data_IF_933035300837
#
_entry.id   IF_933035300837
#
_cell.length_a   1.000
_cell.length_b   1.000
_cell.length_c   1.000
_cell.angle_alpha   90.00
_cell.angle_beta   90.00
_cell.angle_gamma   90.00
#
_symmetry.space_group_name_H-M   'P 1'
#
loop_
_entity.id
_entity.type
_entity.pdbx_description
1 polymer ?
#
# COMPACT_ATOMS: atom_id res chain seq x y z
N UNK A 1 14.50 -16.31 21.68
CA UNK A 1 13.23 -15.52 21.46
C UNK A 1 13.98 -14.07 20.70
N UNK A 2 14.56 -13.24 21.48
CA UNK A 2 15.06 -12.01 21.07
C UNK A 2 15.79 -12.29 19.27
N UNK A 3 16.95 -12.71 19.56
CA UNK A 3 17.94 -12.61 18.43
C UNK A 3 16.89 -13.76 17.22
N UNK A 4 16.54 -14.62 17.25
CA UNK A 4 15.39 -15.45 16.00
C UNK A 4 14.78 -14.11 15.28
N UNK A 5 14.12 -13.53 16.03
CA UNK A 5 13.09 -12.28 16.22
C UNK A 5 13.78 -11.55 15.19
N UNK A 6 14.92 -10.93 15.77
CA UNK A 6 16.02 -9.83 14.91
C UNK A 6 16.20 -10.35 13.52
N UNK A 7 16.51 -11.83 13.46
CA UNK A 7 17.12 -12.35 12.29
C UNK A 7 15.52 -12.77 11.43
N UNK A 8 14.65 -12.54 12.22
CA UNK A 8 13.57 -12.82 10.88
C UNK A 8 13.03 -11.17 10.43
N UNK A 9 13.11 -9.90 11.23
CA UNK A 9 13.02 -8.96 10.72
C UNK A 9 13.68 -8.41 9.57
N UNK A 10 15.39 -8.81 10.06
CA UNK A 10 16.49 -8.51 9.29
C UNK A 10 16.15 -8.92 7.85
N UNK A 11 15.76 -10.74 7.59
CA UNK A 11 15.05 -11.44 6.53
C UNK A 11 14.77 -10.47 5.19
N UNK A 12 15.34 -9.93 4.38
CA UNK A 12 14.97 -9.16 3.13
C UNK A 12 13.46 -10.13 2.42
N UNK A 13 12.17 -9.70 3.03
CA UNK A 13 11.02 -9.85 2.63
C UNK A 13 10.83 -9.70 1.11
N UNK A 14 11.01 -10.97 0.13
CA UNK A 14 10.75 -10.90 -0.95
C UNK A 14 9.69 -10.09 -1.96
N UNK A 15 9.20 -8.86 -1.39
CA UNK A 15 8.34 -8.57 -2.00
C UNK A 15 8.47 -7.03 -1.83
N UNK A 16 9.10 -6.27 -1.39
CA UNK A 16 9.45 -4.97 -0.79
C UNK A 16 10.44 -4.22 -1.64
N UNK A 17 9.87 -4.04 -2.77
CA UNK A 17 11.24 -2.99 -3.53
C UNK A 17 10.66 -1.41 -3.33
N UNK A 18 11.47 -1.36 -2.18
CA UNK A 18 11.35 0.08 -1.59
C UNK A 18 12.72 0.18 -0.97
N UNK A 19 13.00 0.78 -1.83
CA UNK A 19 14.81 1.54 -2.02
C UNK A 19 14.83 2.36 -0.25
N UNK A 20 15.05 1.55 0.95
CA UNK A 20 15.35 2.62 1.43
C UNK A 20 16.91 2.90 1.43
N UNK A 21 17.20 4.05 1.69
CA UNK A 21 18.41 4.63 2.19
C UNK A 21 19.22 3.78 2.77
N UNK A 22 20.21 2.30 2.49
CA UNK A 22 21.10 2.24 3.40
C UNK A 22 22.21 3.35 3.84
N UNK A 23 21.13 3.44 5.26
CA UNK A 23 22.45 4.50 6.42
C UNK A 23 23.66 3.55 6.05
N UNK A 24 24.42 4.23 5.32
CA UNK A 24 25.62 3.44 5.72
C UNK A 24 25.91 4.06 7.55
N UNK A 25 26.09 2.94 8.03
CA UNK A 25 26.23 3.14 9.49
C UNK A 25 27.83 3.25 9.48
N UNK A 26 28.12 4.35 10.15
CA UNK A 26 29.77 4.89 9.86
C UNK A 26 30.43 4.10 10.80
N UNK A 27 29.98 3.83 12.31
CA UNK A 27 30.13 2.98 13.26
C UNK A 27 29.45 2.06 14.22
N UNK A 28 29.23 0.77 14.01
CA UNK A 28 28.02 -0.06 14.43
C UNK A 28 27.80 0.12 15.99
N UNK A 29 29.01 0.13 16.84
CA UNK A 29 29.04 0.55 17.89
C UNK A 29 28.62 1.98 18.86
N UNK A 30 28.61 2.79 18.13
CA UNK A 30 28.33 3.95 18.77
C UNK A 30 26.25 4.26 18.85
N UNK A 31 26.16 4.24 20.07
CA UNK A 31 24.36 4.43 20.52
C UNK A 31 23.95 5.53 19.98
N UNK A 32 24.72 6.32 20.10
CA UNK A 32 23.66 7.64 18.86
C UNK A 32 23.50 7.59 17.80
N UNK A 33 24.31 7.00 17.15
CA UNK A 33 24.08 6.95 15.30
C UNK A 33 22.84 5.53 15.77
N UNK A 34 23.06 4.68 16.03
CA UNK A 34 21.77 3.52 15.99
C UNK A 34 21.09 4.26 16.31
N UNK A 35 20.36 5.18 17.52
CA UNK A 35 19.33 5.92 18.15
C UNK A 35 19.13 6.95 16.81
N UNK A 36 20.02 7.55 16.39
CA UNK A 36 19.51 8.36 15.20
C UNK A 36 19.02 7.88 13.76
N UNK A 37 19.49 6.41 13.73
CA UNK A 37 18.85 5.80 12.70
C UNK A 37 17.50 5.22 12.84
N UNK A 38 17.39 4.88 13.94
CA UNK A 38 16.17 4.26 14.43
C UNK A 38 15.12 5.87 14.27
N UNK A 39 14.93 6.97 14.78
CA UNK A 39 14.81 7.72 14.53
C UNK A 39 14.30 8.37 13.05
N UNK A 40 15.34 8.24 12.13
CA UNK A 40 15.37 8.23 10.97
C UNK A 40 14.09 7.45 10.28
N UNK A 41 14.69 6.20 10.44
CA UNK A 41 13.63 4.98 9.70
C UNK A 41 12.23 5.14 10.34
N UNK A 42 11.49 5.56 11.43
CA UNK A 42 10.57 5.63 11.90
C UNK A 42 9.75 6.71 11.76
N UNK A 43 10.39 8.00 11.21
CA UNK A 43 10.10 9.02 10.19
C UNK A 43 9.89 8.72 8.77
N UNK A 44 10.33 7.78 8.33
CA UNK A 44 10.53 7.79 6.72
C UNK A 44 9.36 6.61 6.81
N UNK A 45 8.87 5.74 7.95
CA UNK A 45 7.76 4.63 8.18
C UNK A 45 6.20 5.66 8.38
N UNK A 46 6.59 6.73 9.10
CA UNK A 46 5.35 7.44 9.34
C UNK A 46 4.76 8.02 7.94
N UNK A 47 5.92 8.54 7.08
CA UNK A 47 5.68 9.70 5.87
C UNK A 47 5.06 8.53 4.89
N UNK A 48 5.85 6.92 4.76
CA UNK A 48 5.15 6.08 3.71
C UNK A 48 3.73 5.77 3.87
N UNK A 49 3.67 5.53 5.47
CA UNK A 49 2.05 5.00 5.85
C UNK A 49 0.78 6.38 5.68
N UNK A 50 1.71 7.65 5.82
CA UNK A 50 1.00 8.98 5.41
C UNK A 50 0.42 8.71 3.58
N UNK A 51 1.30 8.76 3.17
CA UNK A 51 1.09 8.38 1.97
C UNK A 51 -0.03 7.35 1.23
N UNK A 52 0.31 6.10 2.14
CA UNK A 52 -0.37 5.02 1.37
C UNK A 52 -1.46 4.95 1.97
N UNK A 53 -2.25 5.94 3.26
CA UNK A 53 -3.28 6.38 3.06
C UNK A 53 -4.20 7.57 2.01
N UNK A 54 -3.19 8.76 1.64
CA UNK A 54 -3.56 9.38 0.61
C UNK A 54 -3.66 8.91 -0.67
N UNK A 55 -2.83 8.05 -1.08
CA UNK A 55 -3.39 7.01 -2.59
C UNK A 55 -4.05 6.22 -2.27
N UNK A 56 -4.84 5.38 -0.94
CA UNK A 56 -5.69 4.83 -1.37
C UNK A 56 -7.34 5.95 -1.06
N UNK A 57 -7.33 6.96 -0.56
CA UNK A 57 -8.12 7.63 -0.48
C UNK A 57 -8.27 8.26 -2.01
N UNK A 58 -7.72 8.62 -2.57
CA UNK A 58 -7.43 9.32 -4.07
C UNK A 58 -7.90 7.85 -4.77
N UNK A 59 -7.62 6.76 -4.49
CA UNK A 59 -8.35 5.72 -5.25
C UNK A 59 -9.28 5.56 -4.95
N UNK A 60 -10.15 5.60 -4.09
CA UNK A 60 -11.58 5.36 -3.66
C UNK A 60 -12.30 6.66 -4.58
N UNK A 61 -12.25 8.10 -4.50
CA UNK A 61 -12.42 8.91 -5.37
C UNK A 61 -12.61 8.83 -6.36
N UNK A 62 -11.69 8.15 -6.82
CA UNK A 62 -11.65 7.91 -8.50
C UNK A 62 -12.82 6.70 -9.01
N UNK A 63 -13.13 5.58 -7.91
CA UNK A 63 -13.51 4.36 -7.57
C UNK A 63 -15.14 5.19 -8.11
N UNK A 64 -15.27 5.96 -6.99
CA UNK A 64 -16.68 6.54 -6.91
C UNK A 64 -17.35 7.80 -8.31
N UNK A 65 -16.35 8.29 -8.56
CA UNK A 65 -16.37 9.09 -9.96
C UNK A 65 -16.62 7.99 -10.84
N UNK A 66 -15.69 6.99 -10.76
CA UNK A 66 -15.93 5.93 -12.35
C UNK A 66 -18.16 5.98 -11.78
N UNK A 67 -18.38 5.13 -10.50
CA UNK A 67 -18.79 4.86 -10.33
C UNK A 67 -20.61 5.97 -10.91
N UNK A 68 -20.33 6.73 -10.41
CA UNK A 68 -21.41 8.08 -10.82
C UNK A 68 -21.26 8.21 -12.39
N UNK A 69 -20.75 7.99 -12.80
CA UNK A 69 -20.30 8.57 -14.49
C UNK A 69 -21.76 6.64 -15.02
N UNK A 70 -21.12 5.67 -14.34
CA UNK A 70 -21.61 4.95 -15.15
C UNK A 70 -23.56 5.17 -14.27
N UNK A 71 -23.63 5.29 -12.97
CA UNK A 71 -25.06 5.29 -12.66
C UNK A 71 -25.67 6.48 -13.60
N UNK A 72 -25.00 7.63 -13.96
CA UNK A 72 -25.85 8.80 -14.93
C UNK A 72 -26.33 8.08 -15.89
N UNK A 73 -25.39 6.60 -16.74
CA UNK A 73 -26.70 5.93 -18.32
C UNK A 73 -26.90 4.85 -17.49
N UNK A 74 -26.48 3.81 -16.81
CA UNK A 74 -27.39 2.78 -16.36
C UNK A 74 -28.00 2.67 -14.70
N UNK A 75 -28.67 1.74 -14.80
CA UNK A 75 -29.48 1.64 -13.39
C UNK A 75 -28.35 0.78 -12.43
N UNK A 76 -28.20 0.79 -11.39
CA UNK A 76 -27.15 0.48 -10.17
C UNK A 76 -26.52 -0.72 -10.01
N UNK A 77 -27.24 -2.20 -10.69
CA UNK A 77 -26.99 -3.38 -10.74
C UNK A 77 -25.81 -3.33 -12.23
N UNK A 78 -26.05 -2.71 -13.36
CA UNK A 78 -25.57 -2.56 -14.27
C UNK A 78 -24.47 -1.59 -14.25
N UNK A 79 -24.84 -0.63 -13.62
CA UNK A 79 -23.41 0.63 -13.08
C UNK A 79 -22.27 -0.07 -12.53
N UNK A 80 -22.62 -0.98 -11.44
CA UNK A 80 -21.96 -2.14 -10.73
C UNK A 80 -20.96 -2.52 -11.31
N UNK A 81 -21.72 -3.85 -12.39
CA UNK A 81 -21.09 -4.58 -12.94
C UNK A 81 -20.30 -3.80 -14.20
N UNK A 82 -20.19 -2.55 -14.82
CA UNK A 82 -19.65 -2.00 -15.81
C UNK A 82 -18.05 -1.05 -14.63
N UNK A 83 -18.32 -0.82 -13.39
CA UNK A 83 -17.69 -0.57 -12.53
C UNK A 83 -16.49 -1.86 -12.52
N UNK A 84 -16.55 -2.65 -12.34
CA UNK A 84 -15.93 -4.06 -12.00
C UNK A 84 -15.07 -4.23 -13.37
N UNK A 85 -16.23 -4.46 -14.46
CA UNK A 85 -15.26 -4.81 -15.81
C UNK A 85 -14.52 -3.87 -15.80
N UNK A 86 -13.98 -2.73 -15.72
CA UNK A 86 -13.33 -1.38 -16.12
C UNK A 86 -12.13 -1.42 -15.56
N UNK A 87 -12.53 -1.74 -13.69
CA UNK A 87 -11.58 -1.53 -13.13
C UNK A 87 -10.52 -2.85 -13.15
N UNK A 88 -11.38 -4.24 -13.04
CA UNK A 88 -10.43 -5.13 -13.79
C UNK A 88 -9.69 -5.39 -15.10
N UNK A 89 -9.73 -4.34 -15.91
CA UNK A 89 -9.11 -4.11 -17.11
C UNK A 89 -8.12 -3.42 -17.29
N UNK A 90 -8.11 -2.50 -15.84
CA UNK A 90 -7.12 -1.64 -15.47
C UNK A 90 -6.11 -2.15 -14.80
N UNK A 91 -6.29 -2.96 -14.31
CA UNK A 91 -5.24 -4.00 -13.35
C UNK A 91 -4.60 -4.86 -14.12
N UNK A 92 -3.41 -5.22 -13.97
CA UNK A 92 -2.57 -6.30 -14.59
C UNK A 92 -3.28 -7.70 -14.25
N UNK A 93 -2.82 -8.48 -15.42
CA UNK A 93 -3.86 -9.58 -15.21
C UNK A 93 -3.02 -10.74 -14.01
N UNK A 94 -1.84 -10.05 -13.78
CA UNK A 94 -1.30 -10.90 -12.54
C UNK A 94 -1.96 -11.24 -11.43
N UNK A 95 -2.75 -9.97 -11.24
CA UNK A 95 -3.74 -9.59 -10.10
C UNK A 95 -4.93 -10.69 -9.84
N UNK A 96 -5.15 -11.88 -9.11
CA UNK A 96 -6.12 -12.44 -9.42
C UNK A 96 -7.27 -11.55 -8.79
N UNK A 97 -8.52 -12.02 -9.33
CA UNK A 97 -9.72 -11.13 -8.91
C UNK A 97 -9.98 -11.18 -7.33
N UNK A 98 -9.62 -12.14 -6.39
CA UNK A 98 -9.64 -11.94 -5.29
C UNK A 98 -8.97 -10.77 -4.30
N UNK A 99 -7.77 -10.30 -5.31
CA UNK A 99 -6.48 -9.30 -4.43
C UNK A 99 -7.30 -7.69 -5.00
N UNK A 100 -8.17 -7.72 -5.99
CA UNK A 100 -8.68 -6.61 -6.69
C UNK A 100 -10.21 -6.31 -5.89
N UNK A 101 -10.94 -7.41 -5.85
CA UNK A 101 -12.30 -7.26 -4.62
C UNK A 101 -11.89 -6.66 -3.16
N UNK A 102 -10.54 -7.76 -2.45
CA UNK A 102 -10.45 -7.15 -1.50
C UNK A 102 -9.90 -5.61 -1.21
N UNK A 103 -9.45 -5.31 -2.48
CA UNK A 103 -8.80 -3.66 -2.43
C UNK A 103 -10.24 -2.78 -2.64
N UNK A 104 -11.12 -3.25 -3.04
CA UNK A 104 -12.59 -2.76 -3.32
C UNK A 104 -13.02 -2.58 -2.24
N UNK A 105 -12.79 -4.02 -1.63
CA UNK A 105 -13.15 -4.17 -0.22
C UNK A 105 -12.85 -3.07 0.90
N UNK A 106 -11.96 -2.88 0.96
CA UNK A 106 -11.36 -1.66 1.69
C UNK A 106 -11.31 -0.25 1.61
N UNK A 107 -11.43 -0.45 0.40
CA UNK A 107 -11.72 0.61 -0.14
C UNK A 107 -12.98 1.53 0.44
N UNK A 108 -13.93 0.61 0.69
CA UNK A 108 -15.22 0.69 1.06
C UNK A 108 -15.96 1.18 2.93
N UNK A 109 -14.87 0.20 3.04
CA UNK A 109 -14.67 0.40 4.83
C UNK A 109 -13.62 1.61 5.25
N UNK A 110 -12.81 1.81 4.99
CA UNK A 110 -12.13 3.16 5.11
C UNK A 110 -13.01 4.87 4.44
#
# INVERSE_FOLDING_TARGET
MLKKFIEELASPNSSLTTTAPQSEISDPDNLTDLYNVIITVDEQNSITNQEIIRRNYSFREELENMFDRFKSVYRECKAQRMLIKEVTKQFPSDLSKNTIEKRIERAKDL
#
